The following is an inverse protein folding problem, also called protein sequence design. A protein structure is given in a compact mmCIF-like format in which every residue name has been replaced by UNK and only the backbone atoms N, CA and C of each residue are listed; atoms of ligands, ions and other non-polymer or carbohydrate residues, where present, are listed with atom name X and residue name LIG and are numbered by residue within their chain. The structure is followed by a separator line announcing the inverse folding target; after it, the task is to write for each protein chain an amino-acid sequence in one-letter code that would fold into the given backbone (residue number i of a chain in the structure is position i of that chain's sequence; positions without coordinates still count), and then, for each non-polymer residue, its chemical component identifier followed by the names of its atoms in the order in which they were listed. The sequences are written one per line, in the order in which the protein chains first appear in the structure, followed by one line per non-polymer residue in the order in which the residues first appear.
data_IF_789504573453
#
_entry.id   IF_789504573453
#
_cell.length_a   1.000
_cell.length_b   1.000
_cell.length_c   1.000
_cell.angle_alpha   90.00
_cell.angle_beta   90.00
_cell.angle_gamma   90.00
#
_symmetry.space_group_name_H-M   'P 1'
#
loop_
_entity.id
_entity.type
_entity.pdbx_description
1 polymer ?
#
# COMPACT_ATOMS: atom_id res chain seq x y z
N UNK A 1 -10.10 -33.35 8.59
CA UNK A 1 -8.81 -32.50 8.79
C UNK A 1 -8.83 -31.27 7.90
N UNK A 2 -9.68 -30.41 8.75
CA UNK A 2 -9.60 -28.88 7.68
C UNK A 2 -8.37 -28.35 7.67
N UNK A 3 -8.30 -27.83 6.42
CA UNK A 3 -6.65 -27.65 6.51
C UNK A 3 -7.13 -26.26 6.56
N UNK A 4 -6.15 -25.82 7.81
CA UNK A 4 -6.11 -24.13 7.80
C UNK A 4 -5.64 -23.44 6.61
N UNK A 5 -6.48 -22.60 6.50
CA UNK A 5 -5.91 -21.27 5.66
C UNK A 5 -4.33 -21.29 5.70
N UNK A 6 -3.40 -21.15 5.24
CA UNK A 6 -2.18 -20.73 5.09
C UNK A 6 -1.79 -19.38 5.94
N UNK A 7 -1.46 -19.11 7.13
CA UNK A 7 -1.52 -17.70 7.72
C UNK A 7 -0.24 -17.24 7.02
N UNK A 8 -0.61 -15.63 6.38
CA UNK A 8 0.39 -14.95 5.53
C UNK A 8 1.97 -15.15 6.28
N UNK A 9 2.28 -15.95 5.87
CA UNK A 9 4.12 -15.72 6.11
C UNK A 9 4.85 -14.28 6.38
N UNK A 10 4.81 -13.47 7.52
CA UNK A 10 5.58 -12.53 8.17
C UNK A 10 6.72 -11.95 7.00
N UNK A 11 7.06 -13.25 6.91
CA UNK A 11 8.53 -13.11 6.35
C UNK A 11 9.22 -12.92 4.97
N UNK A 12 7.72 -12.67 4.58
CA UNK A 12 8.22 -12.43 3.03
C UNK A 12 6.69 -11.15 2.90
N UNK A 13 6.10 -10.48 3.69
CA UNK A 13 4.89 -9.82 3.13
C UNK A 13 6.19 -8.17 3.79
N UNK A 14 6.82 -8.16 2.65
CA UNK A 14 6.91 -6.42 2.12
C UNK A 14 5.58 -5.87 1.86
N UNK A 15 4.81 -5.14 3.00
CA UNK A 15 3.80 -4.79 2.65
C UNK A 15 4.04 -3.56 1.95
N UNK A 16 3.62 -2.93 0.97
CA UNK A 16 3.86 -2.46 -0.26
C UNK A 16 3.81 -0.55 0.64
N UNK A 17 2.72 -0.40 1.94
CA UNK A 17 2.86 0.70 2.19
C UNK A 17 4.36 0.56 3.18
N UNK A 18 5.16 -0.17 3.87
CA UNK A 18 5.90 -0.25 4.18
C UNK A 18 7.37 -0.28 3.25
N UNK A 19 7.13 -0.56 2.09
CA UNK A 19 8.19 -0.40 0.97
C UNK A 19 8.05 1.51 0.67
N UNK A 20 7.06 1.30 0.53
CA UNK A 20 6.77 3.06 0.20
C UNK A 20 7.40 4.17 1.46
N UNK A 21 7.03 3.71 2.68
CA UNK A 21 8.46 4.04 3.63
C UNK A 21 9.39 4.04 3.38
N UNK A 22 10.25 2.85 3.59
CA UNK A 22 11.77 2.84 2.71
C UNK A 22 12.27 3.61 2.05
N UNK A 23 11.38 3.78 0.72
CA UNK A 23 11.46 4.48 -0.49
C UNK A 23 12.09 6.08 -0.16
N UNK A 24 10.86 6.63 1.17
CA UNK A 24 11.20 7.90 1.24
C UNK A 24 12.68 8.28 2.26
N UNK A 25 12.87 7.01 3.36
CA UNK A 25 13.93 6.99 3.93
C UNK A 25 15.00 7.06 3.03
N UNK A 26 15.36 6.00 2.07
CA UNK A 26 16.46 5.87 1.15
C UNK A 26 16.82 7.29 0.68
N UNK A 27 15.43 7.98 0.08
CA UNK A 27 15.46 9.20 -0.49
C UNK A 27 16.43 9.87 0.10
N UNK A 28 16.11 10.47 1.32
CA UNK A 28 16.96 10.83 2.20
C UNK A 28 18.67 10.95 2.08
N UNK A 29 18.93 9.92 2.22
CA UNK A 29 20.63 9.05 1.96
C UNK A 29 21.28 10.24 0.72
N UNK A 30 21.82 11.00 1.14
CA UNK A 30 22.59 12.05 0.37
C UNK A 30 23.62 11.15 -1.19
N UNK A 31 23.92 9.79 -0.29
CA UNK A 31 24.20 8.66 -1.44
C UNK A 31 22.94 8.48 -2.26
N UNK A 32 22.02 8.27 -2.20
CA UNK A 32 21.24 7.78 -3.01
C UNK A 32 20.52 8.19 -3.29
N UNK A 33 20.06 9.98 -2.93
CA UNK A 33 18.96 10.91 -3.62
C UNK A 33 19.10 11.40 -5.43
N UNK A 34 20.41 10.91 -5.87
CA UNK A 34 20.65 10.94 -7.29
C UNK A 34 18.92 9.78 -7.88
N UNK A 35 18.81 8.80 -7.62
CA UNK A 35 17.98 8.25 -7.82
C UNK A 35 16.42 8.38 -7.88
N UNK A 36 16.14 9.44 -7.34
CA UNK A 36 14.58 9.94 -7.19
C UNK A 36 14.20 8.83 -6.69
N UNK A 37 14.13 8.59 -5.42
CA UNK A 37 13.34 7.14 -5.22
C UNK A 37 12.23 7.85 -4.09
N UNK A 38 12.05 9.06 -4.09
CA UNK A 38 10.68 9.67 -3.81
C UNK A 38 9.63 9.31 -4.38
N UNK A 39 9.49 9.68 -6.05
CA UNK A 39 8.84 9.56 -7.36
C UNK A 39 8.11 7.77 -6.81
N UNK A 40 9.12 7.00 -6.79
CA UNK A 40 8.71 5.88 -6.42
C UNK A 40 7.95 5.12 -5.26
N UNK A 41 8.32 6.39 -4.37
CA UNK A 41 7.84 6.26 -2.99
C UNK A 41 6.14 6.80 -3.20
N UNK A 42 6.29 7.48 -3.92
CA UNK A 42 4.50 8.47 -4.21
C UNK A 42 4.25 7.77 -5.08
N UNK A 43 3.99 7.22 -6.40
CA UNK A 43 3.74 6.39 -6.81
C UNK A 43 3.24 4.82 -6.37
N UNK A 44 3.84 4.25 -5.38
CA UNK A 44 3.05 2.83 -4.65
C UNK A 44 2.00 3.37 -3.61
N UNK A 45 2.34 4.52 -3.02
CA UNK A 45 1.49 5.39 -2.01
C UNK A 45 0.06 5.33 -2.93
N UNK A 46 0.50 5.93 -3.88
CA UNK A 46 -0.44 6.09 -5.05
C UNK A 46 -1.61 5.21 -5.70
N UNK A 47 -0.58 4.23 -5.63
CA UNK A 47 -0.93 3.12 -6.33
C UNK A 47 -2.56 2.33 -5.43
N UNK A 48 -1.53 2.53 -4.16
CA UNK A 48 -2.58 1.57 -2.25
C UNK A 48 -3.67 2.28 -2.85
N UNK A 49 -3.62 3.32 -2.96
CA UNK A 49 -5.18 4.37 -2.74
C UNK A 49 -5.89 3.82 -3.74
N UNK A 50 -5.48 4.19 -5.00
CA UNK A 50 -6.46 3.42 -6.18
C UNK A 50 -7.02 1.59 -6.06
N UNK A 51 -6.44 1.19 -5.36
CA UNK A 51 -6.20 0.10 -5.02
C UNK A 51 -7.40 -0.12 -4.23
N UNK A 52 -7.21 0.51 -2.81
CA UNK A 52 -8.12 0.74 -1.95
C UNK A 52 -9.29 1.11 -2.04
N UNK A 53 -9.36 2.10 -3.25
CA UNK A 53 -10.78 2.84 -3.44
C UNK A 53 -11.30 1.43 -4.77
N UNK A 54 -10.69 0.53 -5.49
CA UNK A 54 -10.88 -0.57 -6.54
C UNK A 54 -11.51 -1.48 -5.61
N UNK A 55 -11.18 -1.97 -4.17
CA UNK A 55 -11.03 -2.92 -3.69
C UNK A 55 -12.52 -2.48 -2.95
N UNK A 56 -12.94 -1.27 -2.39
CA UNK A 56 -13.78 -0.72 -1.71
C UNK A 56 -15.16 -0.64 -2.54
N UNK A 57 -14.87 0.10 -3.77
CA UNK A 57 -15.84 -0.22 -4.78
C UNK A 57 -16.38 -1.51 -5.10
N UNK A 58 -15.38 -2.66 -5.49
CA UNK A 58 -15.94 -3.36 -5.41
C UNK A 58 -16.84 -4.24 -4.24
N UNK A 59 -16.21 -3.94 -3.21
CA UNK A 59 -17.30 -4.32 -2.25
C UNK A 59 -19.18 -4.19 -1.69
N UNK A 60 -18.58 -2.92 -2.17
CA UNK A 60 -19.86 -1.91 -1.92
C UNK A 60 -20.96 -2.72 -2.89
N UNK A 61 -20.71 -2.83 -4.13
CA UNK A 61 -21.47 -3.19 -5.74
C UNK A 61 -21.61 -5.16 -5.04
N UNK A 62 -21.13 -5.60 -4.22
CA UNK A 62 -21.61 -6.71 -3.67
C UNK A 62 -22.61 -6.92 -2.35
N UNK A 63 -22.75 -5.59 -1.99
CA UNK A 63 -23.77 -5.51 -1.09
C UNK A 63 -23.22 -5.58 0.44
N UNK A 64 -21.64 -5.56 0.85
CA UNK A 64 -20.96 -6.53 1.95
C UNK A 64 -20.66 -4.28 2.45
N UNK A 65 -20.91 -5.02 3.65
CA UNK A 65 -20.48 -3.52 4.79
C UNK A 65 -18.45 -3.28 3.91
N UNK A 66 -18.24 -1.99 4.49
CA UNK A 66 -17.29 -1.30 4.55
C UNK A 66 -16.97 -0.40 6.03
N UNK A 67 -16.48 -1.20 6.49
CA UNK A 67 -16.36 -0.98 8.11
C UNK A 67 -15.02 -0.09 8.38
N UNK A 68 -13.92 -0.09 7.39
CA UNK A 68 -12.51 0.78 7.50
C UNK A 68 -12.81 2.04 6.53
N UNK A 69 -13.11 3.41 7.05
CA UNK A 69 -13.47 4.48 6.66
C UNK A 69 -12.11 4.75 6.89
N UNK A 70 -10.90 5.35 5.51
CA UNK A 70 -10.08 6.35 5.43
C UNK A 70 -8.84 6.13 6.29
N UNK A 71 -7.44 5.50 5.94
CA UNK A 71 -6.52 6.11 6.13
C UNK A 71 -6.04 7.24 4.73
N UNK A 72 -5.89 8.40 4.91
CA UNK A 72 -5.06 9.66 3.77
C UNK A 72 -6.37 10.14 2.92
N UNK A 73 -6.42 11.06 3.30
CA UNK A 73 -6.96 11.73 1.88
C UNK A 73 -6.22 12.72 1.32
N UNK A 74 -4.99 12.39 0.72
CA UNK A 74 -3.87 12.69 -0.06
C UNK A 74 -4.83 12.92 -1.87
N UNK A 75 -4.67 13.73 -2.65
CA UNK A 75 -5.31 13.81 -4.21
C UNK A 75 -3.94 13.21 -4.00
N UNK A 76 -4.22 12.10 -5.07
CA UNK A 76 -2.83 11.50 -6.14
C UNK A 76 -3.54 12.13 -7.36
N UNK A 77 -2.52 12.91 -8.07
CA UNK A 77 -2.67 13.05 -9.62
C UNK A 77 -2.47 12.12 -10.26
#
# INVERSE_FOLDING_TARGET
MHKLRPQPAWDRTCTAAAAAGLLWELHMRLDLGAFELEKQGEAVECSLDILLNALTARRVRLGRSITRKERHNRNCI
#
